data_IF_241107749797
#
_entry.id   IF_241107749797
#
_cell.length_a   1.000
_cell.length_b   1.000
_cell.length_c   1.000
_cell.angle_alpha   90.00
_cell.angle_beta   90.00
_cell.angle_gamma   90.00
#
_symmetry.space_group_name_H-M   'P 1'
#
loop_
_entity.id
_entity.type
_entity.pdbx_description
1 polymer ?
#
# COMPACT_ATOMS: atom_id res chain seq x y z
N UNK A 1 1.41 -0.33 -19.79
CA UNK A 1 1.06 1.04 -19.13
C UNK A 1 -0.52 1.11 -18.72
N UNK A 2 -1.05 1.16 -17.85
CA UNK A 2 -2.48 1.11 -17.84
C UNK A 2 -2.74 2.86 -17.68
N UNK A 3 -3.78 3.29 -18.46
CA UNK A 3 -4.66 4.61 -18.61
C UNK A 3 -5.38 4.90 -17.34
N UNK A 4 -6.45 3.96 -17.24
CA UNK A 4 -6.93 3.78 -16.01
C UNK A 4 -6.38 3.65 -14.70
N UNK A 5 -6.14 4.60 -14.00
CA UNK A 5 -5.26 4.37 -12.82
C UNK A 5 -6.87 4.66 -11.58
N UNK A 6 -6.62 3.60 -10.61
CA UNK A 6 -7.07 3.81 -9.19
C UNK A 6 -6.98 4.84 -8.57
N UNK A 7 -7.84 5.61 -7.51
CA UNK A 7 -7.29 6.42 -6.69
C UNK A 7 -7.80 6.06 -5.74
N UNK A 8 -7.28 6.96 -4.40
CA UNK A 8 -8.09 7.33 -3.25
C UNK A 8 -8.24 8.85 -2.99
N UNK A 9 -8.79 9.06 -2.06
CA UNK A 9 -8.87 10.52 -1.06
C UNK A 9 -7.90 10.32 -0.36
N UNK A 10 -7.32 11.23 -0.14
CA UNK A 10 -6.10 11.69 1.38
C UNK A 10 -7.11 11.41 2.21
N UNK A 11 -8.66 11.29 2.23
CA UNK A 11 -9.01 11.22 3.45
C UNK A 11 -9.38 9.80 3.90
N UNK A 12 -9.50 8.74 2.93
CA UNK A 12 -9.48 7.55 3.03
C UNK A 12 -8.49 7.13 3.82
N UNK A 13 -9.15 5.60 4.82
CA UNK A 13 -8.44 5.07 5.42
C UNK A 13 -7.50 3.85 5.25
N UNK A 14 -6.63 3.81 5.85
CA UNK A 14 -5.82 3.01 5.60
C UNK A 14 -6.13 1.62 5.54
N UNK A 15 -6.97 1.45 6.12
CA UNK A 15 -8.36 0.22 6.05
C UNK A 15 -8.53 0.13 4.17
N UNK A 16 -8.89 0.79 4.01
CA UNK A 16 -9.66 1.27 2.46
C UNK A 16 -8.35 0.88 1.11
N UNK A 17 -7.66 1.85 1.58
CA UNK A 17 -6.07 1.50 0.80
C UNK A 17 -5.76 -0.43 0.74
N UNK A 18 -5.88 -1.00 1.70
CA UNK A 18 -5.95 -2.41 1.93
C UNK A 18 -6.35 -2.87 0.79
N UNK A 19 -7.50 -2.88 1.41
CA UNK A 19 -8.59 -3.47 -0.22
C UNK A 19 -8.27 -3.40 -0.80
N UNK A 20 -8.24 -1.66 -1.39
CA UNK A 20 -8.00 -1.67 -2.80
C UNK A 20 -6.82 -2.56 -3.44
N UNK A 21 -5.67 -2.72 -2.55
CA UNK A 21 -4.42 -2.75 -3.13
C UNK A 21 -4.89 -4.79 -3.62
N UNK A 22 -5.45 -5.11 -2.74
CA UNK A 22 -6.15 -7.05 -2.74
C UNK A 22 -6.56 -6.78 -3.96
N UNK A 23 -7.87 -6.14 -4.03
CA UNK A 23 -9.12 -6.55 -4.63
C UNK A 23 -8.68 -6.10 -5.81
N UNK A 24 -7.74 -4.93 -6.15
CA UNK A 24 -7.31 -4.78 -7.78
C UNK A 24 -5.96 -5.21 -7.75
N UNK A 25 -5.16 -5.79 -7.36
CA UNK A 25 -3.58 -6.09 -7.47
C UNK A 25 -3.31 -5.36 -7.65
N UNK A 26 -2.55 -4.21 -7.12
CA UNK A 26 -2.28 -3.11 -6.97
C UNK A 26 -1.38 -3.18 -5.78
N UNK A 27 -0.19 -2.16 -6.20
CA UNK A 27 1.23 -2.33 -5.22
C UNK A 27 1.22 -0.54 -4.61
N UNK A 28 0.07 0.44 -5.39
CA UNK A 28 0.38 1.70 -5.04
C UNK A 28 -0.69 2.31 -6.07
N UNK A 29 -0.88 3.21 -5.14
CA UNK A 29 -2.18 4.34 -5.87
C UNK A 29 -2.07 6.01 -5.80
N UNK A 30 -2.44 6.65 -6.76
CA UNK A 30 -2.21 7.99 -6.23
C UNK A 30 -3.50 8.67 -5.60
N UNK A 31 -3.29 9.91 -4.40
CA UNK A 31 -4.04 10.28 -3.55
C UNK A 31 -5.11 11.42 -4.74
N UNK A 32 -5.90 11.74 -4.64
CA UNK A 32 -6.64 12.57 -5.47
C UNK A 32 -7.29 13.31 -4.74
N UNK A 33 -6.95 14.95 -4.52
CA UNK A 33 -8.32 15.74 -3.67
C UNK A 33 -9.48 15.92 -4.56
N UNK A 34 -10.59 16.87 -3.96
CA UNK A 34 -11.75 16.50 -4.01
C UNK A 34 -11.86 17.66 -5.49
N UNK A 35 -10.92 18.34 -5.45
CA UNK A 35 -10.63 18.76 -7.01
C UNK A 35 -9.77 18.12 -8.21
N UNK A 36 -9.50 17.06 -7.99
CA UNK A 36 -8.89 16.11 -8.48
C UNK A 36 -7.03 16.99 -9.11
N UNK A 37 -6.75 17.33 -8.04
CA UNK A 37 -5.44 17.68 -7.80
C UNK A 37 -4.91 16.47 -7.20
N UNK A 38 -3.38 16.29 -7.74
CA UNK A 38 -2.88 15.05 -7.19
C UNK A 38 -2.21 15.18 -5.83
N UNK A 39 -2.87 14.46 -4.66
CA UNK A 39 -2.26 15.21 -3.26
C UNK A 39 -1.21 14.16 -2.82
N UNK A 40 -0.75 12.98 -3.74
CA UNK A 40 0.13 12.46 -2.91
C UNK A 40 0.08 11.44 -3.58
N UNK A 41 1.26 10.22 -3.33
CA UNK A 41 0.92 8.91 -3.65
C UNK A 41 1.12 7.77 -2.51
N UNK A 42 0.39 6.54 -2.46
CA UNK A 42 0.73 5.77 -1.23
C UNK A 42 0.98 4.06 -1.81
N UNK A 43 1.97 3.29 -1.48
CA UNK A 43 2.31 1.88 -1.46
C UNK A 43 1.67 1.14 -0.21
N UNK A 44 1.73 0.00 -0.58
CA UNK A 44 1.44 -1.28 -0.14
C UNK A 44 2.91 -1.20 1.21
N UNK A 45 4.13 -0.97 0.32
CA UNK A 45 5.47 -0.53 1.55
C UNK A 45 4.85 0.31 2.54
N UNK A 46 4.46 1.24 1.98
CA UNK A 46 4.17 2.30 3.33
C UNK A 46 2.99 1.38 4.24
N UNK A 47 2.36 1.34 3.95
CA UNK A 47 1.54 1.08 4.87
C UNK A 47 2.06 -0.46 5.66
N UNK A 48 2.14 -1.17 5.12
CA UNK A 48 3.19 -2.19 5.83
C UNK A 48 4.52 -1.81 6.82
N UNK A 49 5.29 -0.69 6.73
CA UNK A 49 6.22 -0.06 7.85
C UNK A 49 5.30 0.48 8.53
N UNK A 50 4.14 1.29 7.96
CA UNK A 50 3.25 1.75 9.25
C UNK A 50 3.05 1.15 10.86
N UNK A 51 2.37 -0.20 9.89
CA UNK A 51 1.83 -1.66 10.72
C UNK A 51 3.01 -2.17 11.62
N UNK A 52 3.94 -2.22 10.63
CA UNK A 52 5.71 -2.52 11.21
C UNK A 52 6.05 -1.67 12.42
N UNK A 53 5.77 -0.44 12.17
CA UNK A 53 6.36 0.27 12.97
C UNK A 53 5.52 0.76 14.41
N UNK A 54 4.11 0.63 14.32
CA UNK A 54 3.36 1.17 15.44
C UNK A 54 2.74 -0.41 16.05
N UNK A 55 3.05 -1.62 16.09
CA UNK A 55 2.69 -2.75 16.33
C UNK A 55 4.37 -3.62 16.23
N UNK A 56 4.85 -3.81 17.41
CA UNK A 56 6.10 -4.45 17.75
C UNK A 56 6.09 -5.75 17.55
N UNK A 57 4.92 -6.19 17.41
CA UNK A 57 4.49 -7.53 17.20
C UNK A 57 4.95 -8.37 15.69
N UNK A 58 5.32 -7.11 14.82
CA UNK A 58 5.49 -7.35 13.66
C UNK A 58 6.88 -7.25 13.00
N UNK A 59 7.42 -6.56 13.82
CA UNK A 59 9.24 -6.64 13.90
C UNK A 59 9.95 -8.00 13.12
N UNK A 60 9.61 -8.93 13.99
CA UNK A 60 10.12 -10.45 13.35
C UNK A 60 8.89 -11.60 13.78
N UNK A 61 9.24 -12.56 13.39
CA UNK A 61 8.44 -13.60 12.94
C UNK A 61 7.59 -14.14 14.65
N UNK A 62 8.75 -14.11 15.62
CA UNK A 62 8.57 -14.40 17.02
C UNK A 62 7.59 -13.48 17.86
N UNK A 63 7.39 -11.97 17.40
CA UNK A 63 6.49 -11.43 18.09
C UNK A 63 5.06 -11.83 17.99
N UNK A 64 5.16 -12.01 16.49
CA UNK A 64 3.42 -12.42 15.31
C UNK A 64 3.04 -13.34 16.75
N UNK A 65 3.84 -14.55 16.82
CA UNK A 65 3.51 -15.91 17.57
C UNK A 65 3.01 -15.36 18.90
N UNK A 66 3.92 -14.49 19.35
CA UNK A 66 4.08 -14.37 20.84
C UNK A 66 2.42 -13.55 21.00
N UNK A 67 2.25 -12.52 20.43
CA UNK A 67 1.06 -11.62 20.37
C UNK A 67 0.04 -11.95 19.68
N UNK A 68 -0.84 -13.12 19.36
CA UNK A 68 -1.80 -12.78 17.96
C UNK A 68 -3.14 -13.38 19.06
N UNK A 69 -2.86 -13.32 20.40
CA UNK A 69 -4.17 -13.66 20.54
C UNK A 69 -4.79 -12.81 21.78
N UNK A 70 -3.59 -11.09 21.69
CA UNK A 70 -4.16 -10.59 22.83
C UNK A 70 -5.16 -9.47 22.01
N UNK A 71 -5.89 -8.93 22.87
CA UNK A 71 -6.99 -7.93 22.69
C UNK A 71 -6.41 -6.71 22.42
N UNK A 72 -4.95 -6.05 23.52
CA UNK A 72 -4.20 -5.21 22.88
C UNK A 72 -3.68 -5.33 21.83
N UNK A 73 -3.18 -6.08 20.44
CA UNK A 73 -2.82 -6.10 19.39
C UNK A 73 -3.94 -5.95 18.52
N UNK A 74 -4.83 -6.75 18.74
CA UNK A 74 -6.03 -6.10 18.00
C UNK A 74 -6.53 -4.63 17.78
N UNK A 75 -6.12 -4.21 18.73
CA UNK A 75 -6.57 -2.97 19.56
C UNK A 75 -5.70 -1.71 18.51
N UNK A 76 -4.38 -2.13 18.82
CA UNK A 76 -3.04 -1.41 17.88
C UNK A 76 -3.42 -1.63 16.00
N UNK A 77 -3.52 -2.65 15.69
CA UNK A 77 -3.68 -2.50 14.49
C UNK A 77 -4.86 -2.17 13.96
N UNK A 78 -5.63 -2.50 14.47
CA UNK A 78 -7.49 -1.64 14.49
C UNK A 78 -7.42 -0.09 13.86
N UNK A 79 -6.57 0.45 15.41
CA UNK A 79 -6.18 1.86 15.21
C UNK A 79 -5.29 2.38 14.23
N UNK A 80 -4.17 2.04 14.01
CA UNK A 80 -3.61 1.83 12.97
C UNK A 80 -4.41 2.12 11.61
N UNK A 81 -4.97 1.34 10.96
CA UNK A 81 -6.04 1.29 10.05
C UNK A 81 -6.97 2.18 9.78
N UNK A 82 -7.52 2.60 10.66
CA UNK A 82 -8.35 3.67 11.16
C UNK A 82 -7.88 5.14 10.57
N UNK A 83 -6.42 5.43 10.76
CA UNK A 83 -5.97 6.52 10.54
C UNK A 83 -5.84 6.88 8.61
N UNK A 84 -6.13 8.23 8.41
CA UNK A 84 -5.96 8.71 7.16
C UNK A 84 -4.84 8.14 6.15
N UNK A 85 -4.96 7.65 4.87
CA UNK A 85 -3.63 7.56 3.67
C UNK A 85 -2.82 8.40 4.05
N UNK A 86 -3.30 9.73 3.79
CA UNK A 86 -2.42 11.10 3.77
C UNK A 86 -1.37 10.60 5.03
N UNK A 87 -1.43 10.24 5.91
CA UNK A 87 -0.58 10.01 6.89
C UNK A 87 0.64 8.98 6.72
N UNK A 88 0.19 8.17 4.92
CA UNK A 88 1.71 7.28 4.63
C UNK A 88 1.95 8.42 3.43
N UNK A 89 2.01 9.10 2.75
CA UNK A 89 1.76 9.28 1.59
C UNK A 89 3.62 10.47 1.18
N UNK A 90 4.54 9.82 0.67
CA UNK A 90 6.01 9.46 0.99
C UNK A 90 6.17 10.79 -0.33
N UNK A 91 5.22 11.59 -1.39
CA UNK A 91 5.49 12.20 -2.44
C UNK A 91 4.61 13.14 -2.71
N UNK A 92 4.37 13.99 -3.06
CA UNK A 92 3.94 15.53 -3.75
C UNK A 92 4.13 15.85 -5.08
N UNK A 93 4.83 14.79 -6.42
CA UNK A 93 4.55 15.23 -7.65
C UNK A 93 3.37 15.91 -8.08
N UNK A 94 3.23 17.04 -9.13
CA UNK A 94 2.76 17.84 -9.58
C UNK A 94 1.87 17.22 -10.75
N UNK A 95 1.70 15.84 -11.31
CA UNK A 95 1.37 15.33 -12.16
C UNK A 95 1.71 14.05 -12.23
N UNK A 96 0.70 12.79 -12.11
CA UNK A 96 1.11 11.46 -12.46
C UNK A 96 0.77 11.29 -14.18
N UNK A 97 1.75 10.49 -14.36
CA UNK A 97 1.59 10.14 -16.62
C UNK A 97 1.11 8.88 -16.49
N UNK A 98 0.96 7.96 -14.84
CA UNK A 98 0.96 6.49 -15.75
C UNK A 98 1.30 5.68 -14.56
N UNK A 99 0.99 4.97 -13.62
CA UNK A 99 1.41 4.03 -13.52
C UNK A 99 1.91 2.74 -13.59
N UNK A 100 2.91 2.06 -12.33
CA UNK A 100 4.18 0.89 -13.23
C UNK A 100 3.91 0.03 -12.24
N UNK A 101 3.10 -0.97 -11.85
CA UNK A 101 3.01 -1.53 -10.57
C UNK A 101 3.93 -2.46 -10.54
N UNK A 102 4.17 -2.99 -9.22
CA UNK A 102 5.52 -4.38 -9.02
C UNK A 102 5.00 -5.64 -9.88
N UNK A 103 4.19 -5.87 -9.79
CA UNK A 103 3.29 -7.02 -10.94
C UNK A 103 4.05 -6.55 -12.44
N UNK A 104 3.71 -5.68 -12.76
CA UNK A 104 4.25 -5.12 -14.25
C UNK A 104 5.72 -5.17 -14.22
N UNK A 105 6.48 -5.20 -13.57
CA UNK A 105 8.06 -4.84 -13.26
C UNK A 105 8.35 -6.09 -13.22
N UNK A 106 7.35 -6.86 -12.69
CA UNK A 106 8.13 -8.34 -12.04
C UNK A 106 7.52 -8.81 -13.42
N UNK A 107 6.27 -9.45 -14.27
CA UNK A 107 6.28 -9.49 -15.57
C UNK A 107 7.47 -9.00 -16.53
N UNK A 108 7.46 -8.11 -16.68
CA UNK A 108 9.04 -7.44 -17.73
C UNK A 108 10.31 -8.44 -17.62
N UNK A 109 10.50 -8.39 -16.41
CA UNK A 109 11.98 -8.93 -15.83
C UNK A 109 11.55 -10.53 -16.10
N UNK A 110 10.89 -10.59 -15.48
CA UNK A 110 10.52 -12.44 -16.22
C UNK A 110 10.39 -12.45 -17.81
N UNK A 111 9.76 -11.83 -18.39
CA UNK A 111 9.28 -12.40 -19.92
C UNK A 111 11.08 -11.88 -20.61
N UNK A 112 11.53 -11.16 -20.14
CA UNK A 112 12.87 -10.58 -20.55
C UNK A 112 14.68 -11.00 -20.21
N UNK A 113 14.16 -11.39 -19.20
CA UNK A 113 15.76 -11.97 -18.44
C UNK A 113 15.13 -13.46 -17.87
N UNK A 114 13.92 -14.30 -18.14
CA UNK A 114 13.88 -15.50 -17.41
C UNK A 114 13.92 -16.74 -18.56
N UNK A 115 14.78 -17.04 -19.08
CA UNK A 115 14.60 -18.00 -20.33
C UNK A 115 13.31 -18.78 -20.02
N UNK A 116 12.48 -19.55 -20.78
CA UNK A 116 11.42 -19.92 -21.07
C UNK A 116 12.25 -21.24 -21.11
N UNK A 117 12.18 -22.33 -20.61
CA UNK A 117 12.43 -23.95 -20.68
C UNK A 117 11.32 -24.25 -21.51
N UNK A 118 12.27 -24.57 -22.53
CA UNK A 118 11.22 -25.54 -23.86
C UNK A 118 11.22 -26.92 -23.13
#
# INVERSE_FOLDING_TARGET
MREDVYALSPNDTIRHALHMFVDKRISGVPLLSDDRTLAGFVSDGDVLDVIGDSVPAFTTPYALLAHNDSTEFGTDVAAVLGRPVSSLATMTPSFVVGIINRSDINRYLVSTFVPVAG
#
